data_IF_435437130455
#
_entry.id   IF_435437130455
#
_cell.length_a   1.000
_cell.length_b   1.000
_cell.length_c   1.000
_cell.angle_alpha   90.00
_cell.angle_beta   90.00
_cell.angle_gamma   90.00
#
_symmetry.space_group_name_H-M   'P 1'
#
loop_
_entity.id
_entity.type
_entity.pdbx_description
1 polymer ?
#
# COMPACT_ATOMS: atom_id res chain seq x y z
N UNK A 1 -4.37 4.69 13.53
CA UNK A 1 -3.36 5.65 13.58
C UNK A 1 -2.72 4.89 12.13
N UNK A 2 -2.90 5.94 11.14
CA UNK A 2 -2.35 6.15 10.02
C UNK A 2 -0.85 7.11 9.68
N UNK A 3 -0.31 6.56 8.64
CA UNK A 3 0.92 7.77 8.39
C UNK A 3 0.89 9.24 8.31
N UNK A 4 -0.61 9.84 8.19
CA UNK A 4 -0.92 11.41 7.61
C UNK A 4 -1.31 11.27 9.57
N UNK A 5 -1.50 10.58 9.99
CA UNK A 5 -2.22 11.14 11.37
C UNK A 5 -1.10 11.56 12.22
N UNK A 6 0.29 10.18 12.20
CA UNK A 6 1.38 10.83 13.01
C UNK A 6 1.92 11.04 12.59
N UNK A 7 2.26 11.74 11.08
CA UNK A 7 2.98 12.89 10.57
C UNK A 7 2.44 13.82 10.99
N UNK A 8 0.98 14.08 10.68
CA UNK A 8 0.17 15.42 11.81
C UNK A 8 0.43 15.61 13.27
N UNK A 9 0.89 14.68 13.75
CA UNK A 9 1.22 14.65 15.12
C UNK A 9 2.51 14.93 15.76
N UNK A 10 3.67 14.54 14.61
CA UNK A 10 4.72 14.89 14.51
C UNK A 10 5.12 16.65 14.68
N UNK A 11 4.74 17.09 13.24
CA UNK A 11 4.83 18.75 13.13
C UNK A 11 3.73 19.39 14.05
N UNK A 12 2.24 19.40 14.67
CA UNK A 12 2.00 19.70 15.67
C UNK A 12 3.14 19.53 16.87
N UNK A 13 3.46 18.46 17.23
CA UNK A 13 4.51 18.42 18.15
C UNK A 13 6.10 19.25 17.96
N UNK A 14 6.71 19.33 17.16
CA UNK A 14 7.83 20.09 16.42
C UNK A 14 6.78 21.57 16.87
N UNK A 15 5.92 22.52 16.44
CA UNK A 15 5.65 23.90 16.61
C UNK A 15 5.45 24.38 18.21
N UNK A 16 5.30 22.79 18.88
CA UNK A 16 4.97 22.75 20.34
C UNK A 16 6.38 22.48 21.60
N UNK A 17 7.25 22.53 20.55
CA UNK A 17 8.35 21.48 21.29
C UNK A 17 8.39 22.03 22.60
N UNK A 18 8.88 23.52 22.77
CA UNK A 18 9.05 23.88 23.92
C UNK A 18 8.07 23.78 25.40
N UNK A 19 7.15 23.63 24.75
CA UNK A 19 5.71 23.50 25.86
C UNK A 19 5.64 22.11 26.24
N UNK A 20 6.08 21.37 25.78
CA UNK A 20 5.78 19.35 25.86
C UNK A 20 6.86 19.21 26.93
N UNK A 21 6.66 18.02 27.81
CA UNK A 21 6.74 17.28 28.54
C UNK A 21 7.91 16.20 27.50
N UNK A 22 9.22 16.08 28.40
CA UNK A 22 9.85 14.86 27.59
C UNK A 22 8.95 13.91 27.72
N UNK A 23 8.43 13.01 28.61
CA UNK A 23 7.74 12.46 28.25
C UNK A 23 6.77 11.57 27.03
N UNK A 24 6.10 13.07 26.58
CA UNK A 24 4.95 12.58 25.65
C UNK A 24 6.00 12.93 24.78
N UNK A 25 6.95 13.60 24.55
CA UNK A 25 8.13 13.89 23.11
C UNK A 25 8.26 12.25 23.01
N UNK A 26 8.61 11.57 23.87
CA UNK A 26 9.31 10.21 23.73
C UNK A 26 8.17 9.40 23.30
N UNK A 27 7.22 9.53 23.79
CA UNK A 27 5.67 8.63 23.53
C UNK A 27 5.50 8.64 22.15
N UNK A 28 5.72 10.05 21.46
CA UNK A 28 5.31 10.17 20.09
C UNK A 28 6.30 9.84 19.51
N UNK A 29 7.60 9.94 19.39
CA UNK A 29 9.06 9.58 19.15
C UNK A 29 8.83 8.36 18.67
N UNK A 30 8.50 7.32 19.78
CA UNK A 30 8.53 6.02 19.68
C UNK A 30 7.49 5.35 18.68
N UNK A 31 6.29 6.21 18.67
CA UNK A 31 4.96 5.89 17.77
C UNK A 31 5.64 5.59 16.09
N UNK A 32 5.96 7.66 15.92
CA UNK A 32 6.71 7.52 14.79
C UNK A 32 7.26 6.18 14.27
N UNK A 33 8.83 6.36 15.37
CA UNK A 33 9.48 5.18 14.86
C UNK A 33 9.16 3.78 14.65
N UNK A 34 8.15 3.18 15.43
CA UNK A 34 7.42 2.12 15.29
C UNK A 34 6.18 1.67 13.61
N UNK A 35 6.19 3.03 13.51
CA UNK A 35 5.23 3.43 11.66
C UNK A 35 6.11 3.15 10.56
N UNK A 36 7.26 4.41 11.24
CA UNK A 36 8.57 4.73 9.83
C UNK A 36 9.01 3.10 9.48
N UNK A 37 9.72 2.25 10.72
CA UNK A 37 9.98 1.06 10.80
C UNK A 37 8.73 -0.44 9.78
N UNK A 38 7.75 0.12 10.20
CA UNK A 38 7.08 -0.61 9.34
C UNK A 38 6.37 -0.28 8.43
N UNK A 39 7.09 0.81 7.72
CA UNK A 39 6.64 1.06 5.93
C UNK A 39 7.85 0.49 5.54
N UNK A 40 7.26 -0.91 4.73
CA UNK A 40 7.66 -1.86 3.96
C UNK A 40 7.46 -0.93 2.88
N UNK A 41 7.88 -0.55 2.05
CA UNK A 41 7.48 -0.25 0.69
C UNK A 41 8.97 -0.04 -0.51
N UNK A 42 8.81 -0.84 -1.54
CA UNK A 42 9.23 -0.63 -2.45
C UNK A 42 9.73 1.28 -3.42
N UNK A 43 11.09 1.85 -2.74
CA UNK A 43 10.62 2.45 -3.51
C UNK A 43 10.33 2.84 -4.84
N UNK A 44 9.46 3.90 -5.20
CA UNK A 44 9.39 3.60 -6.55
C UNK A 44 9.43 5.37 -6.98
N UNK A 45 10.05 5.62 -8.50
CA UNK A 45 10.14 7.01 -9.14
C UNK A 45 9.22 7.95 -9.05
N UNK A 46 8.90 8.99 -9.17
CA UNK A 46 7.87 9.72 -8.70
C UNK A 46 6.74 9.68 -9.29
N UNK A 47 7.09 9.50 -10.97
CA UNK A 47 6.25 9.74 -12.25
C UNK A 47 5.92 8.10 -12.11
N UNK A 48 6.01 7.36 -11.46
CA UNK A 48 5.32 5.83 -11.69
C UNK A 48 4.55 5.69 -10.02
N UNK A 49 4.72 6.30 -9.17
CA UNK A 49 3.72 6.34 -8.09
C UNK A 49 2.90 7.66 -8.67
N UNK A 50 2.87 8.56 -9.17
CA UNK A 50 1.87 9.14 -10.15
C UNK A 50 0.56 8.28 -11.00
N UNK A 51 1.45 7.59 -11.66
CA UNK A 51 0.84 6.77 -12.44
C UNK A 51 0.03 5.84 -11.87
N UNK A 52 0.72 5.11 -10.88
CA UNK A 52 0.06 4.19 -9.79
C UNK A 52 -1.17 4.76 -8.91
N UNK A 53 -1.20 5.92 -8.48
CA UNK A 53 -2.17 6.85 -7.85
C UNK A 53 -2.97 6.89 -9.06
N UNK A 54 -2.98 7.53 -10.28
CA UNK A 54 -4.27 7.91 -11.02
C UNK A 54 -5.05 6.69 -11.20
N UNK A 55 -4.39 5.37 -11.91
CA UNK A 55 -4.70 3.94 -12.36
C UNK A 55 -5.76 3.78 -10.99
N UNK A 56 -5.63 3.46 -9.90
CA UNK A 56 -5.82 3.09 -8.46
C UNK A 56 -7.24 3.67 -8.25
N UNK A 57 -6.82 5.06 -8.24
CA UNK A 57 -8.09 5.72 -8.28
C UNK A 57 -8.78 5.64 -9.28
N UNK A 58 -8.91 5.65 -10.62
CA UNK A 58 -9.89 5.82 -11.93
C UNK A 58 -10.60 3.97 -11.45
N UNK A 59 -9.93 3.27 -11.06
CA UNK A 59 -10.57 1.79 -10.33
C UNK A 59 -11.09 1.56 -9.34
N UNK A 60 -11.09 2.55 -8.52
CA UNK A 60 -11.83 2.56 -7.85
C UNK A 60 -11.26 1.84 -6.09
N UNK A 61 -10.08 1.22 -6.06
CA UNK A 61 -9.20 0.44 -5.69
C UNK A 61 -8.34 0.89 -4.67
N UNK A 62 -7.31 0.30 -3.93
CA UNK A 62 -6.03 0.80 -2.99
C UNK A 62 -5.06 0.72 -3.71
N UNK A 63 -4.13 1.63 -3.91
CA UNK A 63 -3.04 1.75 -4.63
C UNK A 63 -2.18 0.38 -4.19
N UNK A 64 -2.10 -0.14 -2.82
CA UNK A 64 -1.68 -1.55 -2.64
C UNK A 64 -2.58 -2.55 -3.11
N UNK A 65 -4.01 -2.75 -3.47
CA UNK A 65 -4.33 -3.80 -4.32
C UNK A 65 -4.03 -3.42 -5.38
N UNK A 66 -3.87 -2.55 -6.30
CA UNK A 66 -3.65 -2.64 -7.62
C UNK A 66 -2.30 -3.04 -7.69
N UNK A 67 -1.34 -2.64 -6.63
CA UNK A 67 0.29 -3.04 -7.08
C UNK A 67 0.25 -4.35 -6.48
N UNK A 68 -0.37 -5.22 -6.09
CA UNK A 68 -0.87 -6.50 -6.01
C UNK A 68 -1.37 -7.46 -7.13
N UNK A 69 -1.93 -6.84 -7.54
CA UNK A 69 -2.33 -7.21 -9.14
C UNK A 69 -1.85 -7.17 -10.28
N UNK A 70 -0.72 -6.29 -10.60
CA UNK A 70 -0.30 -5.99 -11.52
C UNK A 70 0.97 -6.63 -10.97
N UNK A 71 1.57 -7.08 -9.67
CA UNK A 71 2.88 -8.12 -9.81
C UNK A 71 2.32 -9.43 -9.82
N UNK A 72 1.23 -9.82 -9.79
CA UNK A 72 0.63 -11.05 -9.76
C UNK A 72 0.36 -11.53 -11.04
N UNK A 73 0.09 -10.46 -11.67
CA UNK A 73 -0.26 -10.61 -13.35
C UNK A 73 1.09 -10.58 -14.31
N UNK A 74 2.00 -9.55 -13.55
CA UNK A 74 3.50 -9.73 -14.18
C UNK A 74 3.81 -11.55 -13.97
N UNK A 75 4.08 -11.23 -12.98
CA UNK A 75 4.68 -12.95 -13.01
C UNK A 75 4.01 -14.22 -13.31
N UNK A 76 2.97 -14.17 -13.12
CA UNK A 76 1.64 -15.23 -14.35
C UNK A 76 2.49 -14.76 -15.70
N UNK A 77 2.53 -13.85 -16.29
CA UNK A 77 2.70 -13.34 -17.66
C UNK A 77 4.50 -13.98 -18.10
N UNK A 78 4.87 -13.93 -16.95
CA UNK A 78 6.35 -13.79 -16.75
C UNK A 78 6.84 -15.40 -16.67
N UNK A 79 5.81 -16.54 -16.71
CA UNK A 79 5.85 -17.53 -16.18
C UNK A 79 6.71 -17.82 -14.85
N UNK A 80 6.97 -17.26 -14.08
CA UNK A 80 7.29 -16.90 -12.48
C UNK A 80 6.49 -18.21 -11.24
N UNK A 81 4.89 -17.66 -12.19
CA UNK A 81 3.65 -18.32 -11.31
C UNK A 81 3.40 -19.11 -12.61
N UNK A 82 2.34 -20.72 -11.78
CA UNK A 82 1.24 -21.38 -12.67
C UNK A 82 0.34 -20.03 -12.89
N UNK A 83 -0.15 -20.31 -14.19
CA UNK A 83 -1.47 -19.19 -14.96
C UNK A 83 -2.42 -20.22 -14.14
N UNK A 84 -3.45 -19.96 -13.50
CA UNK A 84 -4.73 -20.55 -13.32
C UNK A 84 -5.27 -20.59 -15.37
N UNK A 85 -5.33 -21.87 -15.01
CA UNK A 85 -6.24 -22.04 -16.46
C UNK A 85 -7.55 -22.29 -15.97
N UNK A 86 -8.30 -21.26 -16.16
CA UNK A 86 -9.63 -21.44 -16.35
C UNK A 86 -10.17 -22.52 -17.16
N UNK A 87 -10.54 -23.98 -17.05
CA UNK A 87 -11.16 -24.44 -17.68
C UNK A 87 -12.50 -24.43 -18.39
N UNK A 88 -12.30 -23.98 -19.49
CA UNK A 88 -13.15 -23.45 -20.64
C UNK A 88 -14.37 -24.42 -21.43
N UNK A 89 -13.67 -25.80 -21.05
CA UNK A 89 -14.72 -27.16 -21.27
C UNK A 89 -15.80 -27.58 -20.38
N UNK A 90 -16.07 -26.85 -19.64
CA UNK A 90 -17.61 -27.86 -18.63
C UNK A 90 -18.34 -27.59 -19.94
N UNK A 91 -18.39 -28.69 -20.69
CA UNK A 91 -19.55 -29.06 -21.54
C UNK A 91 -20.98 -29.56 -20.71
N UNK A 92 -21.59 -28.53 -21.26
CA UNK A 92 -22.94 -28.54 -20.58
C UNK A 92 -24.03 -29.45 -21.59
N UNK A 93 -23.93 -31.06 -21.51
CA UNK A 93 -24.86 -31.76 -21.92
C UNK A 93 -26.17 -31.46 -21.55
N UNK A 94 -26.31 -30.67 -22.63
CA UNK A 94 -27.78 -30.22 -22.69
C UNK A 94 -28.72 -31.29 -23.65
N UNK A 95 -29.44 -32.24 -22.72
CA UNK A 95 -30.36 -32.98 -22.83
C UNK A 95 -31.41 -31.73 -23.12
N UNK A 96 -32.15 -31.97 -24.03
CA UNK A 96 -33.94 -30.92 -24.77
C UNK A 96 -34.37 -32.24 -24.41
#
# INVERSE_FOLDING_TARGET
MTRQSIAKELESAADRIGDMSRADLQIILRRAALILRNVAGVPLEPATEDALNSIAAEMKIGRADLIQIVLREWLETNAYLPVREIDEESETDGSA
#
